data_IF_807805702181
#
_entry.id   IF_807805702181
#
_cell.length_a   1.000
_cell.length_b   1.000
_cell.length_c   1.000
_cell.angle_alpha   90.00
_cell.angle_beta   90.00
_cell.angle_gamma   90.00
#
_symmetry.space_group_name_H-M   'P 1'
#
loop_
_entity.id
_entity.type
_entity.pdbx_description
1 polymer ?
#
# COMPACT_ATOMS: atom_id res chain seq x y z
N UNK A 1 -4.45 17.84 -0.50
CA UNK A 1 -4.01 17.70 -1.75
C UNK A 1 -4.01 16.71 -2.03
N UNK A 2 -4.57 15.88 -3.12
CA UNK A 2 -4.70 14.51 -3.27
C UNK A 2 -3.25 13.97 -3.80
N UNK A 3 -2.90 12.90 -3.43
CA UNK A 3 -1.27 12.08 -3.95
C UNK A 3 -1.79 11.30 -5.15
N UNK A 4 -0.80 11.65 -5.68
CA UNK A 4 -0.84 10.67 -7.31
C UNK A 4 0.58 9.75 -7.50
N UNK A 5 0.34 8.60 -7.84
CA UNK A 5 0.86 7.44 -8.25
C UNK A 5 0.77 6.19 -9.28
N UNK A 6 1.53 5.94 -9.86
CA UNK A 6 1.70 4.91 -10.68
C UNK A 6 1.82 3.68 -10.47
N UNK A 7 1.08 2.31 -10.42
CA UNK A 7 1.49 1.28 -9.65
C UNK A 7 2.46 0.49 -10.75
N UNK A 8 2.66 -0.65 -10.56
CA UNK A 8 3.98 -1.40 -10.64
C UNK A 8 3.21 -2.34 -11.95
N UNK A 9 2.05 -2.64 -12.13
CA UNK A 9 1.19 -2.81 -13.44
C UNK A 9 0.57 -1.30 -14.24
N UNK A 10 1.30 0.16 -14.14
CA UNK A 10 0.96 0.81 -15.02
C UNK A 10 -0.41 2.06 -14.83
N UNK A 11 -0.89 1.23 -13.81
CA UNK A 11 -2.40 2.22 -13.61
C UNK A 11 -2.38 3.41 -12.31
N UNK A 12 -3.02 4.03 -12.49
CA UNK A 12 -2.80 5.39 -12.12
C UNK A 12 -3.70 5.10 -10.84
N UNK A 13 -3.01 6.13 -9.90
CA UNK A 13 -3.87 5.67 -8.52
C UNK A 13 -3.61 7.17 -7.80
N UNK A 14 -4.61 7.93 -7.25
CA UNK A 14 -4.95 9.03 -6.44
C UNK A 14 -5.58 8.53 -5.24
N UNK A 15 -5.27 9.23 -4.06
CA UNK A 15 -5.90 9.24 -2.82
C UNK A 15 -7.28 9.81 -2.67
N UNK A 16 -7.48 11.03 -3.51
CA UNK A 16 -8.98 11.96 -3.72
C UNK A 16 -9.65 10.95 -4.87
N UNK A 17 -9.72 9.78 -4.70
CA UNK A 17 -10.54 9.20 -6.18
C UNK A 17 -11.46 8.44 -5.24
N UNK A 18 -12.25 9.35 -4.43
CA UNK A 18 -13.33 8.51 -3.80
C UNK A 18 -13.61 7.11 -2.80
N UNK A 19 -12.21 7.44 -2.40
CA UNK A 19 -11.68 6.13 -1.56
C UNK A 19 -10.90 5.72 -0.29
N UNK A 20 -11.43 5.74 0.57
CA UNK A 20 -10.83 5.53 2.10
C UNK A 20 -9.31 4.51 1.65
N UNK A 21 -8.13 5.37 1.60
CA UNK A 21 -6.87 4.86 0.87
C UNK A 21 -5.98 5.06 2.43
N UNK A 22 -5.65 3.77 2.93
CA UNK A 22 -3.96 3.22 3.52
C UNK A 22 -3.28 3.57 2.19
N UNK A 23 -2.39 4.46 2.75
CA UNK A 23 -0.97 4.65 2.15
C UNK A 23 0.38 3.67 2.86
N UNK A 24 1.01 2.87 2.84
CA UNK A 24 2.22 2.74 3.33
C UNK A 24 3.53 2.76 2.92
N UNK A 25 4.04 3.63 2.95
CA UNK A 25 5.44 3.56 2.33
C UNK A 25 6.58 2.56 3.88
N UNK A 26 7.26 2.14 2.55
CA UNK A 26 8.37 0.94 3.73
C UNK A 26 9.24 0.88 2.21
N UNK A 27 10.37 0.47 2.79
CA UNK A 27 11.73 -0.16 1.78
C UNK A 27 11.54 -1.66 1.72
N UNK A 28 12.33 -2.22 0.78
CA UNK A 28 12.50 -3.62 0.70
C UNK A 28 13.08 -4.28 2.08
N UNK A 29 13.67 -3.84 2.93
CA UNK A 29 14.13 -4.56 4.06
C UNK A 29 12.59 -4.70 4.86
N UNK A 30 11.86 -3.38 5.46
CA UNK A 30 10.47 -3.35 5.85
C UNK A 30 9.13 -4.37 5.28
N UNK A 31 9.73 -4.59 4.63
CA UNK A 31 8.62 -5.24 3.88
C UNK A 31 7.53 -6.01 5.05
N UNK A 32 7.72 -6.39 5.79
CA UNK A 32 7.11 -7.46 7.21
C UNK A 32 6.16 -6.24 7.93
N UNK A 33 6.55 -5.91 7.75
CA UNK A 33 5.82 -4.01 8.18
C UNK A 33 4.52 -3.55 7.75
N UNK A 34 4.74 -3.62 6.38
CA UNK A 34 3.91 -3.41 5.35
C UNK A 34 2.88 -4.44 5.58
N UNK A 35 3.20 -5.92 5.69
CA UNK A 35 2.66 -6.92 5.52
C UNK A 35 1.65 -6.96 6.75
N UNK A 36 1.78 -6.60 8.34
CA UNK A 36 1.35 -5.93 9.29
C UNK A 36 0.93 -4.96 9.20
N UNK A 37 0.54 -4.23 8.66
CA UNK A 37 -0.32 -2.90 7.91
C UNK A 37 -1.66 -3.17 7.79
N UNK A 38 -1.32 -4.31 6.45
CA UNK A 38 -2.50 -5.01 6.01
C UNK A 38 -2.93 -6.03 6.63
N UNK A 39 -2.29 -6.87 7.72
CA UNK A 39 -3.03 -7.85 8.27
C UNK A 39 -4.14 -7.15 9.26
N UNK A 40 -3.69 -6.17 10.10
CA UNK A 40 -4.31 -5.40 10.66
C UNK A 40 -5.94 -4.23 10.49
N UNK A 41 -5.55 -4.17 8.62
CA UNK A 41 -6.23 -3.78 8.42
C UNK A 41 -8.09 -4.51 8.83
N UNK A 42 -8.84 -3.73 9.09
CA UNK A 42 -10.81 -4.35 9.61
C UNK A 42 -11.27 -4.96 8.71
N UNK A 43 -11.65 -6.07 8.93
CA UNK A 43 -12.11 -7.00 7.83
C UNK A 43 -13.52 -6.11 6.88
N UNK A 44 -14.39 -5.73 7.53
CA UNK A 44 -15.07 -4.71 6.59
C UNK A 44 -14.44 -3.83 5.35
N UNK A 45 -13.10 -3.67 5.46
CA UNK A 45 -12.46 -3.18 4.29
C UNK A 45 -12.25 -4.25 3.54
N UNK A 46 -11.73 -5.27 3.67
CA UNK A 46 -12.03 -6.39 2.65
C UNK A 46 -13.07 -7.00 1.77
N UNK A 47 -11.83 -6.28 0.68
CA UNK A 47 -13.07 -6.29 -0.80
C UNK A 47 -13.59 -5.39 -0.88
N UNK A 48 -13.90 -4.52 -0.28
CA UNK A 48 -14.48 -2.96 -0.12
C UNK A 48 -14.11 -2.06 -0.78
N UNK A 49 -14.98 -1.67 -2.41
CA UNK A 49 -14.60 -0.73 -3.13
C UNK A 49 -14.27 0.83 -2.78
N UNK A 50 -14.31 0.71 -1.63
CA UNK A 50 -14.92 2.22 -1.07
C UNK A 50 -13.35 1.70 -0.19
N UNK A 51 -12.74 1.06 -0.11
CA UNK A 51 -11.60 1.14 0.83
C UNK A 51 -10.23 0.86 -0.41
N UNK A 52 -8.72 0.66 -0.30
CA UNK A 52 -7.79 0.57 -1.04
C UNK A 52 -6.45 0.74 0.11
N UNK A 53 -5.83 -0.28 0.06
CA UNK A 53 -4.47 0.37 0.42
C UNK A 53 -3.72 0.45 -0.36
N UNK A 54 -2.72 0.96 -0.77
CA UNK A 54 -1.62 1.53 -1.38
C UNK A 54 -0.06 1.33 -0.57
N UNK A 55 0.87 0.37 -0.92
CA UNK A 55 2.26 0.25 -1.03
C UNK A 55 3.42 1.01 -1.62
N UNK A 56 3.49 2.08 -1.11
CA UNK A 56 4.98 2.29 -1.51
C UNK A 56 6.11 1.62 -1.55
N UNK A 57 6.77 1.05 -2.41
CA UNK A 57 8.04 0.33 -2.14
C UNK A 57 9.12 1.57 -2.61
N UNK A 58 10.19 2.23 -1.92
CA UNK A 58 11.10 2.44 -1.64
C UNK A 58 12.06 2.27 -2.12
N UNK A 59 13.19 2.57 -2.70
CA UNK A 59 14.33 1.88 -2.94
C UNK A 59 15.19 2.73 -3.27
N UNK A 60 16.53 2.47 -2.10
CA UNK A 60 17.30 3.54 -1.36
C UNK A 60 18.95 2.91 -2.40
N UNK A 61 19.04 4.37 -2.91
CA UNK A 61 20.37 3.84 -4.27
C UNK A 61 19.92 4.07 -5.26
N UNK A 62 20.84 4.12 -6.18
CA UNK A 62 21.44 4.58 -7.46
C UNK A 62 20.66 3.18 -8.33
N UNK A 63 19.81 2.72 -9.02
CA UNK A 63 19.42 2.11 -10.03
C UNK A 63 19.75 1.66 -11.48
N UNK A 64 20.41 1.01 -11.84
CA UNK A 64 20.27 1.67 -13.82
C UNK A 64 18.97 0.71 -13.74
N UNK A 65 19.49 0.45 -15.23
CA UNK A 65 17.65 0.34 -15.89
C UNK A 65 17.67 -1.01 -15.73
N UNK A 66 18.29 -1.81 -15.68
CA UNK A 66 18.63 -3.46 -15.62
C UNK A 66 18.47 -3.87 -14.26
N UNK A 67 19.12 -3.11 -13.41
CA UNK A 67 18.94 -3.10 -12.14
C UNK A 67 16.97 -2.94 -11.25
N UNK A 68 16.65 -1.57 -11.94
CA UNK A 68 14.98 -1.68 -11.83
C UNK A 68 14.39 -2.56 -12.11
N UNK A 69 14.19 -3.61 -13.40
CA UNK A 69 13.44 -4.36 -13.90
C UNK A 69 13.53 -5.62 -13.21
N UNK A 70 14.91 -5.75 -12.31
CA UNK A 70 14.94 -7.08 -11.98
C UNK A 70 14.43 -7.03 -10.51
N UNK A 71 14.56 -5.40 -9.52
CA UNK A 71 13.97 -5.10 -8.61
C UNK A 71 12.15 -5.23 -8.78
N UNK A 72 11.75 -4.68 -9.63
CA UNK A 72 10.11 -4.42 -9.95
C UNK A 72 10.01 -6.54 -10.17
N UNK A 73 10.10 -7.10 -10.97
CA UNK A 73 10.16 -8.57 -10.90
C UNK A 73 10.22 -9.07 -9.38
N UNK A 74 10.98 -8.92 -8.76
CA UNK A 74 10.96 -9.67 -7.28
C UNK A 74 9.97 -9.09 -6.26
N UNK A 75 9.49 -7.54 -6.64
CA UNK A 75 8.30 -7.05 -6.16
C UNK A 75 6.95 -7.64 -6.64
N UNK A 76 6.74 -7.86 -7.84
CA UNK A 76 5.81 -8.55 -8.43
C UNK A 76 5.45 -9.64 -7.87
N UNK A 77 6.93 -10.23 -7.45
CA UNK A 77 6.58 -11.74 -7.52
C UNK A 77 6.44 -11.86 -5.64
N UNK A 78 6.49 -10.80 -5.05
CA UNK A 78 6.28 -10.56 -3.48
C UNK A 78 4.49 -10.28 -3.41
N UNK A 79 4.20 -8.99 -4.39
CA UNK A 79 2.69 -9.11 -4.75
C UNK A 79 1.84 -10.31 -4.99
N UNK A 80 2.41 -11.38 -5.41
CA UNK A 80 1.36 -12.44 -5.66
C UNK A 80 1.89 -13.19 -5.16
N UNK A 81 3.10 -13.31 -4.05
CA UNK A 81 3.02 -14.52 -2.85
C UNK A 81 1.57 -14.04 -1.75
N UNK A 82 1.59 -12.41 -1.27
CA UNK A 82 0.68 -11.55 -0.68
C UNK A 82 -0.85 -12.08 -1.51
N UNK A 83 -1.07 -11.57 -2.42
CA UNK A 83 -2.11 -12.06 -2.96
C UNK A 83 -3.26 -13.45 -2.77
N UNK A 84 -2.12 -14.33 -2.54
CA UNK A 84 -1.98 -15.66 -2.52
C UNK A 84 -2.83 -15.85 -1.10
N UNK A 85 -1.88 -14.60 -0.03
CA UNK A 85 -2.62 -15.33 1.78
C UNK A 85 -3.68 -14.54 1.58
N UNK A 86 -3.88 -13.12 1.14
CA UNK A 86 -4.90 -12.61 0.90
C UNK A 86 -6.37 -13.31 0.34
N UNK A 87 -5.73 -14.38 0.04
CA UNK A 87 -7.16 -15.13 -1.63
C UNK A 87 -7.88 -15.77 -0.60
N UNK A 88 -6.31 -16.65 0.58
CA UNK A 88 -6.97 -17.59 1.81
C UNK A 88 -8.52 -16.53 2.55
N UNK A 89 -7.39 -15.84 3.19
CA UNK A 89 -8.30 -14.66 3.87
C UNK A 89 -10.02 -14.24 3.23
N UNK A 90 -10.12 -14.07 1.96
CA UNK A 90 -11.14 -13.81 1.40
C UNK A 90 -11.77 -15.32 1.10
N UNK A 91 -11.42 -15.87 1.12
CA UNK A 91 -11.75 -17.43 0.98
C UNK A 91 -12.60 -18.14 2.21
N UNK A 92 -11.42 -17.90 2.88
CA UNK A 92 -12.46 -17.89 4.64
C UNK A 92 -13.88 -17.23 5.22
N UNK A 93 -13.84 -15.91 4.64
CA UNK A 93 -15.31 -15.00 4.54
C UNK A 93 -16.09 -14.81 3.61
N UNK A 94 -15.84 -15.75 2.77
CA UNK A 94 -16.78 -16.15 0.98
C UNK A 94 -16.58 -14.74 0.40
N UNK A 95 -15.48 -13.86 0.77
CA UNK A 95 -15.24 -12.83 -0.57
C UNK A 95 -15.34 -13.59 -2.41
N UNK A 96 -15.93 -13.51 -2.85
CA UNK A 96 -16.04 -14.12 -4.34
C UNK A 96 -15.78 -12.68 -5.35
N UNK A 97 -14.42 -12.47 -4.84
CA UNK A 97 -13.08 -11.65 -5.55
C UNK A 97 -11.68 -12.01 -5.70
N UNK A 98 -11.03 -11.78 -6.92
CA UNK A 98 -9.63 -11.82 -7.08
C UNK A 98 -8.79 -11.37 -6.28
N UNK A 99 -8.37 -11.62 -5.21
CA UNK A 99 -7.53 -10.53 -3.91
C UNK A 99 -6.52 -10.24 -4.62
N UNK A 100 -5.63 -10.30 -6.07
CA UNK A 100 -4.53 -9.60 -6.53
C UNK A 100 -5.14 -8.10 -7.01
N UNK A 101 -6.32 -8.22 -7.58
CA UNK A 101 -6.93 -6.93 -7.99
C UNK A 101 -7.18 -5.81 -6.85
N UNK A 102 -6.53 -6.56 -5.38
CA UNK A 102 -6.64 -5.48 -4.47
C UNK A 102 -5.86 -5.53 -3.80
N UNK A 103 -4.78 -5.33 -4.67
CA UNK A 103 -3.13 -5.35 -4.01
C UNK A 103 -2.60 -3.70 -5.03
N UNK A 104 -2.03 -2.74 -4.60
CA UNK A 104 -2.04 -1.62 -5.15
C UNK A 104 -0.23 -1.53 -5.00
N UNK A 105 0.57 -1.88 -5.66
CA UNK A 105 2.08 -1.39 -5.32
C UNK A 105 2.55 -0.51 -5.88
N UNK A 106 3.22 0.45 -5.53
CA UNK A 106 3.97 1.35 -6.17
C UNK A 106 5.40 1.55 -5.94
N UNK A 107 6.84 1.38 -7.06
CA UNK A 107 7.69 1.15 -6.64
C UNK A 107 8.65 2.74 -6.97
N UNK A 108 9.08 3.12 -6.04
CA UNK A 108 10.04 4.52 -5.82
C UNK A 108 11.33 4.35 -5.92
N UNK A 109 11.92 4.55 -7.35
CA UNK A 109 13.42 4.42 -7.36
C UNK A 109 14.03 5.62 -7.25
N UNK A 110 13.45 6.61 -7.03
CA UNK A 110 13.92 7.58 -7.33
C UNK A 110 13.57 9.21 -6.01
N UNK A 111 12.51 8.38 -5.49
CA UNK A 111 12.17 9.04 -4.37
C UNK A 111 10.72 10.08 -4.31
N UNK A 112 10.60 9.89 -5.55
CA UNK A 112 9.39 11.39 -6.29
C UNK A 112 8.09 10.56 -5.55
N UNK A 113 7.55 9.44 -4.88
CA UNK A 113 6.28 8.94 -4.46
C UNK A 113 6.47 9.36 -3.10
N UNK A 114 7.87 8.83 -2.23
CA UNK A 114 7.73 9.16 -0.70
C UNK A 114 7.94 10.72 -0.66
N UNK A 115 8.67 11.57 -1.52
CA UNK A 115 8.81 13.19 -1.62
C UNK A 115 7.19 13.54 -1.13
N UNK A 116 6.19 13.02 -1.98
CA UNK A 116 5.09 13.21 -2.19
C UNK A 116 4.22 13.05 -0.78
N UNK A 117 4.63 12.08 0.43
CA UNK A 117 4.33 11.62 1.90
C UNK A 117 4.91 13.02 2.99
N UNK A 118 6.01 13.96 1.97
CA UNK A 118 6.94 14.73 3.41
C UNK A 118 7.69 14.46 3.97
N UNK A 119 8.05 13.45 4.02
CA UNK A 119 9.14 12.86 4.76
C UNK A 119 9.76 11.43 4.44
N UNK A 120 11.14 11.13 3.91
CA UNK A 120 11.90 10.09 3.70
C UNK A 120 11.99 9.12 4.56
N UNK A 121 11.00 8.86 5.20
CA UNK A 121 11.69 7.54 6.20
C UNK A 121 11.21 6.83 5.29
N UNK A 122 12.33 5.41 6.06
CA UNK A 122 11.92 3.86 5.55
C UNK A 122 10.75 3.30 6.09
N UNK A 123 9.91 3.62 6.33
CA UNK A 123 8.67 3.24 6.94
C UNK A 123 7.38 4.56 7.34
N UNK A 124 6.02 4.22 6.71
CA UNK A 124 5.08 5.70 7.37
C UNK A 124 4.17 4.38 7.29
N UNK A 125 3.18 4.94 7.87
CA UNK A 125 1.53 4.31 7.76
C UNK A 125 0.78 6.07 7.27
N UNK A 126 0.00 6.25 6.45
CA UNK A 126 -0.83 7.23 6.45
C UNK A 126 -2.28 6.75 5.99
N UNK A 127 -3.55 7.14 6.52
CA UNK A 127 -4.72 6.72 5.85
C UNK A 127 -5.54 8.40 5.65
N UNK A 128 -5.51 8.31 4.00
CA UNK A 128 -6.43 8.87 3.40
C UNK A 128 -8.39 8.78 3.61
N UNK A 129 -9.51 10.25 3.93
CA UNK A 129 -10.45 10.34 3.10
C UNK A 129 -10.47 10.07 1.62
N UNK A 130 -11.86 10.17 1.43
CA UNK A 130 -12.10 9.82 0.12
C UNK A 130 -12.15 11.01 -0.46
N UNK A 131 -12.26 11.86 -0.13
CA UNK A 131 -11.86 13.46 -0.91
C UNK A 131 -10.01 13.74 -1.23
N UNK A 132 -8.91 12.69 -0.10
CA UNK A 132 -7.63 12.97 -0.04
C UNK A 132 -7.42 13.83 0.78
N UNK A 133 -8.16 14.10 2.11
CA UNK A 133 -7.53 14.74 3.03
C UNK A 133 -7.32 13.77 4.34
N UNK A 134 -5.33 14.00 4.70
CA UNK A 134 -4.82 13.22 5.55
C UNK A 134 -5.81 12.61 6.77
N UNK A 135 -6.07 11.90 7.50
CA UNK A 135 -6.94 11.67 8.89
C UNK A 135 -5.70 11.21 10.07
N UNK A 136 -5.08 10.18 9.41
CA UNK A 136 -3.86 9.92 10.72
C UNK A 136 -2.67 9.23 10.03
N UNK A 137 -1.54 9.09 10.72
CA UNK A 137 -0.28 9.63 10.27
C UNK A 137 0.55 8.46 11.29
N UNK A 138 0.93 7.52 11.18
CA UNK A 138 2.41 6.52 11.94
C UNK A 138 3.39 6.48 11.89
N UNK A 139 4.87 6.08 12.53
CA UNK A 139 6.01 6.06 11.67
C UNK A 139 6.62 4.63 12.10
N UNK A 140 5.42 4.12 12.78
CA UNK A 140 5.36 2.76 12.47
C UNK A 140 4.04 1.65 12.75
N UNK A 141 4.33 0.67 12.08
CA UNK A 141 2.55 -0.11 12.34
C UNK A 141 1.68 0.14 13.32
N UNK A 142 0.26 1.14 13.01
CA UNK A 142 -0.16 0.85 13.90
C UNK A 142 -1.29 -0.05 14.28
N UNK A 143 -1.79 -0.15 15.97
CA UNK A 143 -2.34 -0.71 15.90
C UNK A 143 -3.93 -1.76 15.91
N UNK A 144 -4.37 -2.73 15.15
CA UNK A 144 -5.41 -2.94 14.84
C UNK A 144 -7.31 -2.19 15.40
N UNK A 145 -6.87 -1.72 16.44
CA UNK A 145 -7.71 -0.69 16.94
C UNK A 145 -7.08 0.55 16.72
N UNK A 146 -6.43 1.18 16.38
CA UNK A 146 -5.71 2.81 15.74
C UNK A 146 -6.24 2.85 14.46
N UNK A 147 -6.03 1.91 13.61
CA UNK A 147 -6.43 1.77 12.46
C UNK A 147 -7.57 1.70 12.28
N UNK A 148 -8.20 0.88 12.46
CA UNK A 148 -9.93 1.12 12.84
C UNK A 148 -10.51 2.37 13.08
N UNK A 149 -9.96 2.78 14.13
CA UNK A 149 -10.52 3.80 14.63
C UNK A 149 -10.37 4.96 13.18
N UNK A 150 -9.29 5.32 12.92
CA UNK A 150 -9.50 6.13 11.39
C UNK A 150 -9.78 5.75 10.37
N UNK A 151 -10.15 4.42 10.05
CA UNK A 151 -11.18 4.52 8.90
C UNK A 151 -12.68 3.67 8.86
N UNK A 152 -13.20 4.68 9.91
CA UNK A 152 -14.23 4.75 10.40
C UNK A 152 -14.77 5.96 9.85
#
# INVERSE_FOLDING_TARGET
>A
YALHFTDIDGRPLSTGDGKTTIVVLATTANWAKARATGDRVPEYCLGNPNYRMITVVRFTGRHTAIARRIAIAFVRRRVNEEARQLQRRYQARNIRRDARRDIWVVTDFEGAAAAQLGNLTDFLVLVFAPDGKLLAQWSDVPDASQLAAALK
#
